data_IF_506049616818
#
_entry.id   IF_506049616818
#
_cell.length_a   1.000
_cell.length_b   1.000
_cell.length_c   1.000
_cell.angle_alpha   90.00
_cell.angle_beta   90.00
_cell.angle_gamma   90.00
#
_symmetry.space_group_name_H-M   'P 1'
#
loop_
_entity.id
_entity.type
_entity.pdbx_description
1 polymer ?
#
# COMPACT_ATOMS: atom_id res chain seq x y z
N UNK A 1 51.35 -30.50 22.72
CA UNK A 1 50.55 -30.54 21.79
C UNK A 1 49.64 -29.43 21.71
N UNK A 2 49.53 -28.37 20.63
CA UNK A 2 48.51 -27.81 20.20
C UNK A 2 47.77 -27.73 19.32
N UNK A 3 46.35 -28.32 19.92
CA UNK A 3 45.39 -28.50 19.01
C UNK A 3 44.99 -27.14 17.98
N UNK A 4 45.26 -26.91 17.39
CA UNK A 4 44.73 -26.74 15.92
C UNK A 4 42.76 -26.44 16.03
N UNK A 5 42.64 -25.62 16.57
CA UNK A 5 41.20 -25.69 16.11
C UNK A 5 40.89 -24.87 15.14
N UNK A 6 41.15 -25.46 14.22
CA UNK A 6 40.67 -24.29 12.85
C UNK A 6 39.12 -24.36 12.67
N UNK A 7 38.62 -22.87 12.76
CA UNK A 7 36.96 -22.93 13.21
C UNK A 7 37.19 -23.22 11.58
N UNK A 8 36.32 -24.01 11.23
CA UNK A 8 35.32 -24.46 10.37
C UNK A 8 34.71 -23.75 9.68
N UNK A 9 35.25 -22.16 9.15
CA UNK A 9 34.12 -21.24 8.67
C UNK A 9 32.80 -22.25 7.88
N UNK A 10 31.84 -22.69 8.98
CA UNK A 10 30.29 -23.42 8.04
C UNK A 10 30.03 -22.53 6.51
N UNK A 11 30.77 -23.23 5.70
CA UNK A 11 29.89 -22.11 4.24
C UNK A 11 28.60 -22.22 3.88
N UNK A 12 27.97 -21.65 4.71
CA UNK A 12 26.47 -21.19 4.84
C UNK A 12 26.29 -20.62 3.33
N UNK A 13 27.05 -20.01 2.41
CA UNK A 13 26.68 -19.65 1.21
C UNK A 13 26.67 -20.86 0.05
N UNK A 14 25.75 -21.58 -0.89
CA UNK A 14 26.48 -22.94 -1.62
C UNK A 14 27.00 -22.05 -2.20
N UNK A 15 28.57 -22.78 -3.12
CA UNK A 15 29.23 -22.30 -4.01
C UNK A 15 28.97 -21.68 -5.77
N UNK A 16 27.74 -22.31 -5.56
CA UNK A 16 26.92 -22.24 -7.17
C UNK A 16 26.23 -20.12 -6.97
N UNK A 17 26.23 -19.61 -5.43
CA UNK A 17 25.42 -18.71 -5.72
C UNK A 17 26.60 -17.79 -5.48
N UNK A 18 28.30 -17.40 -5.43
CA UNK A 18 29.44 -17.05 -4.90
C UNK A 18 29.96 -16.28 -6.79
N UNK A 19 29.10 -16.41 -7.42
CA UNK A 19 29.92 -16.34 -9.08
C UNK A 19 28.58 -15.59 -10.38
N UNK A 20 29.11 -16.12 -11.41
CA UNK A 20 28.49 -16.08 -12.38
C UNK A 20 26.65 -15.99 -12.90
N UNK A 21 26.62 -17.17 -12.02
CA UNK A 21 25.19 -17.44 -12.17
C UNK A 21 24.35 -16.49 -11.17
N UNK A 22 25.18 -16.43 -9.84
CA UNK A 22 24.08 -15.23 -8.50
C UNK A 22 23.80 -14.29 -9.10
N UNK A 23 25.22 -13.39 -10.48
CA UNK A 23 24.84 -12.28 -10.65
C UNK A 23 23.96 -12.83 -12.37
N UNK A 24 23.56 -13.51 -13.30
CA UNK A 24 22.66 -14.13 -13.90
C UNK A 24 21.56 -13.82 -13.22
N UNK A 25 21.17 -14.56 -12.15
CA UNK A 25 20.02 -15.34 -11.21
C UNK A 25 19.24 -13.57 -11.23
N UNK A 26 20.12 -12.41 -9.96
CA UNK A 26 19.98 -11.51 -10.25
C UNK A 26 19.40 -10.58 -11.04
N UNK A 27 19.86 -10.35 -11.97
CA UNK A 27 19.36 -9.84 -13.22
C UNK A 27 18.44 -10.03 -13.81
N UNK A 28 18.34 -11.86 -14.17
CA UNK A 28 16.95 -12.32 -13.88
C UNK A 28 15.89 -12.24 -13.78
N UNK A 29 16.18 -11.98 -12.47
CA UNK A 29 15.09 -11.74 -11.30
C UNK A 29 14.50 -10.13 -11.46
N UNK A 30 15.67 -9.21 -11.89
CA UNK A 30 15.49 -7.65 -11.67
C UNK A 30 14.11 -7.45 -13.15
N UNK A 31 14.61 -8.20 -14.20
CA UNK A 31 13.91 -7.94 -15.38
C UNK A 31 12.92 -8.32 -15.53
N UNK A 32 12.53 -9.25 -14.68
CA UNK A 32 11.09 -10.10 -13.93
C UNK A 32 9.85 -9.21 -13.83
N UNK A 33 10.98 -8.92 -12.30
CA UNK A 33 10.26 -7.66 -11.42
C UNK A 33 9.46 -6.54 -12.60
N UNK A 34 10.62 -5.80 -13.05
CA UNK A 34 10.74 -4.69 -14.46
C UNK A 34 9.17 -5.01 -15.23
N UNK A 35 9.48 -5.95 -16.29
CA UNK A 35 8.46 -6.52 -16.54
C UNK A 35 7.29 -6.72 -16.12
N UNK A 36 6.93 -7.34 -15.00
CA UNK A 36 5.81 -7.35 -13.93
C UNK A 36 5.24 -5.96 -13.56
N UNK A 37 5.89 -4.71 -13.20
CA UNK A 37 5.53 -3.93 -13.24
C UNK A 37 4.93 -3.36 -14.39
N UNK A 38 5.61 -3.40 -15.61
CA UNK A 38 4.86 -2.68 -16.62
C UNK A 38 4.02 -3.50 -17.47
N UNK A 39 3.89 -4.41 -17.08
CA UNK A 39 2.98 -5.58 -17.99
C UNK A 39 1.25 -5.36 -17.25
N UNK A 40 1.43 -5.38 -15.25
CA UNK A 40 0.23 -4.96 -14.86
C UNK A 40 -0.20 -3.44 -14.65
N UNK A 41 1.18 -2.38 -14.52
CA UNK A 41 0.40 -1.29 -15.55
C UNK A 41 -0.21 -0.81 -16.57
N UNK A 42 0.08 -1.58 -17.62
CA UNK A 42 -0.21 -2.01 -19.40
C UNK A 42 -1.71 -2.28 -19.00
N UNK A 43 -1.74 -3.39 -18.27
CA UNK A 43 -3.32 -4.29 -18.20
C UNK A 43 -4.35 -2.78 -17.45
N UNK A 44 -3.44 -2.04 -16.63
CA UNK A 44 -3.97 -1.15 -15.68
C UNK A 44 -4.61 -0.30 -16.91
N UNK A 45 -3.65 0.24 -17.54
CA UNK A 45 -4.14 1.49 -18.35
C UNK A 45 -5.02 1.31 -19.26
N UNK A 46 -4.94 -0.22 -20.21
CA UNK A 46 -5.58 -0.70 -21.16
C UNK A 46 -7.07 -0.61 -20.52
N UNK A 47 -7.43 -1.69 -19.44
CA UNK A 47 -8.80 -1.23 -18.70
C UNK A 47 -9.21 0.18 -18.79
N UNK A 48 -8.27 1.15 -18.10
CA UNK A 48 -9.09 2.58 -17.74
C UNK A 48 -9.51 3.12 -19.22
N UNK A 49 -8.79 2.87 -20.55
CA UNK A 49 -8.87 3.62 -21.84
C UNK A 49 -10.27 2.68 -21.82
N UNK A 50 -10.38 1.55 -21.61
CA UNK A 50 -12.08 1.07 -22.27
C UNK A 50 -13.32 1.41 -21.80
N UNK A 51 -12.65 1.39 -20.67
CA UNK A 51 -13.86 1.98 -19.48
C UNK A 51 -14.25 3.47 -19.76
N UNK A 52 -13.56 4.50 -20.24
CA UNK A 52 -13.07 6.24 -19.81
C UNK A 52 -14.15 6.61 -21.12
N UNK A 53 -14.13 5.97 -22.25
CA UNK A 53 -15.20 6.53 -23.30
C UNK A 53 -16.46 7.11 -22.73
N UNK A 54 -16.78 8.64 -22.75
CA UNK A 54 -17.58 9.33 -21.78
C UNK A 54 -17.84 9.53 -20.22
N UNK A 55 -17.15 9.72 -19.56
CA UNK A 55 -17.05 10.32 -18.22
C UNK A 55 -16.47 11.35 -18.44
N UNK A 56 -17.65 12.51 -17.88
CA UNK A 56 -16.85 14.02 -17.83
C UNK A 56 -16.62 13.92 -16.06
N UNK A 57 -15.66 14.44 -15.57
CA UNK A 57 -15.45 14.39 -13.92
C UNK A 57 -15.68 15.90 -14.00
N UNK A 58 -15.67 16.67 -14.46
CA UNK A 58 -16.14 18.47 -14.18
C UNK A 58 -17.79 19.07 -14.13
N UNK A 59 -18.49 17.78 -14.50
CA UNK A 59 -19.89 17.14 -14.80
C UNK A 59 -20.24 17.16 -13.65
N UNK A 60 -21.63 17.78 -13.15
CA UNK A 60 -22.28 17.75 -11.64
C UNK A 60 -22.54 15.72 -11.91
N UNK A 61 -22.86 15.36 -12.75
CA UNK A 61 -23.10 13.86 -12.98
C UNK A 61 -22.24 13.16 -12.19
N UNK A 62 -20.73 13.50 -12.65
CA UNK A 62 -20.27 12.88 -11.45
C UNK A 62 -19.67 12.91 -10.09
N UNK A 63 -20.26 14.50 -9.55
CA UNK A 63 -20.33 14.77 -7.99
C UNK A 63 -21.61 14.09 -7.29
N UNK A 64 -22.51 14.04 -8.64
CA UNK A 64 -23.47 13.25 -7.73
C UNK A 64 -23.00 11.48 -7.72
N UNK A 65 -22.65 11.01 -8.85
CA UNK A 65 -22.59 9.39 -8.77
C UNK A 65 -21.34 8.71 -8.95
N UNK A 66 -20.16 9.54 -9.03
CA UNK A 66 -18.97 9.27 -9.01
C UNK A 66 -18.94 7.97 -9.43
N UNK A 67 -19.22 8.29 -10.72
CA UNK A 67 -18.88 6.93 -11.31
C UNK A 67 -19.19 5.22 -11.36
N UNK A 68 -20.28 5.29 -10.59
CA UNK A 68 -21.29 4.52 -10.38
C UNK A 68 -22.76 4.47 -10.98
N UNK A 69 -23.06 3.17 -10.97
CA UNK A 69 -24.52 2.85 -11.37
C UNK A 69 -25.50 3.56 -10.89
N UNK A 70 -25.41 4.47 -9.44
CA UNK A 70 -26.98 4.73 -8.60
C UNK A 70 -28.08 5.19 -8.78
N UNK A 71 -27.81 6.21 -10.51
CA UNK A 71 -28.87 6.59 -11.15
C UNK A 71 -29.79 5.81 -11.86
N UNK A 72 -28.68 4.80 -12.44
CA UNK A 72 -29.64 3.73 -13.30
C UNK A 72 -30.31 3.11 -12.40
N UNK A 73 -29.83 2.61 -11.32
CA UNK A 73 -30.42 1.61 -10.70
C UNK A 73 -31.15 2.10 -9.36
N UNK A 74 -31.07 3.60 -8.69
CA UNK A 74 -32.30 3.95 -7.97
C UNK A 74 -33.48 4.00 -8.76
N UNK A 75 -33.40 3.97 -9.85
CA UNK A 75 -35.12 3.88 -10.82
C UNK A 75 -35.18 2.78 -11.34
N UNK A 76 -34.94 1.62 -11.32
CA UNK A 76 -35.43 0.27 -11.44
C UNK A 76 -36.59 0.27 -10.10
N UNK A 77 -37.35 -0.32 -10.46
CA UNK A 77 -38.37 -0.19 -9.58
C UNK A 77 -38.19 -1.95 -8.88
N UNK A 78 -38.14 -1.91 -7.35
CA UNK A 78 -38.09 -3.12 -6.22
C UNK A 78 -39.48 -3.80 -6.51
N UNK A 79 -39.33 -5.18 -7.73
CA UNK A 79 -40.55 -6.02 -7.68
C UNK A 79 -40.42 -7.07 -6.11
N UNK A 80 -39.04 -6.63 -5.34
CA UNK A 80 -38.78 -7.99 -4.49
C UNK A 80 -38.28 -7.40 -3.09
N UNK A 81 -38.08 -5.96 -2.99
CA UNK A 81 -37.42 -5.30 -1.61
C UNK A 81 -38.33 -4.64 -0.91
N UNK A 82 -38.36 -4.69 0.67
CA UNK A 82 -39.23 -4.33 1.60
C UNK A 82 -37.90 -3.06 1.91
N UNK A 83 -38.51 -1.70 1.26
CA UNK A 83 -37.80 -0.64 1.78
C UNK A 83 -37.69 -0.66 3.24
N UNK A 84 -39.21 -0.97 4.11
CA UNK A 84 -39.06 -0.25 5.36
C UNK A 84 -38.54 -1.25 6.09
N UNK A 85 -38.14 -2.63 5.85
CA UNK A 85 -37.62 -3.69 6.62
C UNK A 85 -35.89 -3.28 6.10
N UNK A 86 -35.73 -2.84 4.93
CA UNK A 86 -34.58 -2.49 5.20
C UNK A 86 -33.92 -1.24 5.64
N UNK A 87 -34.58 0.27 6.22
CA UNK A 87 -34.60 0.81 6.94
C UNK A 87 -34.91 0.80 8.46
N UNK A 88 -35.16 -0.47 8.50
CA UNK A 88 -35.64 -0.91 10.12
C UNK A 88 -34.28 -1.99 10.47
N UNK A 89 -34.18 -2.78 9.78
CA UNK A 89 -33.10 -3.60 9.74
C UNK A 89 -31.22 -2.75 9.89
N UNK A 90 -31.52 -2.08 9.25
CA UNK A 90 -30.25 -1.11 9.74
C UNK A 90 -30.17 -0.38 10.76
N UNK A 91 -31.39 0.01 11.40
CA UNK A 91 -32.20 0.27 12.67
C UNK A 91 -31.44 -0.73 14.01
N UNK A 92 -31.77 -1.96 13.80
CA UNK A 92 -31.75 -3.46 14.83
C UNK A 92 -30.11 -3.90 14.27
N UNK A 93 -29.40 -3.14 13.65
CA UNK A 93 -27.87 -3.81 13.10
C UNK A 93 -27.79 -5.02 13.08
N UNK A 94 -28.52 -6.33 11.88
CA UNK A 94 -28.07 -7.65 11.72
C UNK A 94 -27.29 -6.89 10.33
N UNK A 95 -26.48 -8.23 10.22
CA UNK A 95 -25.51 -7.77 9.38
C UNK A 95 -25.68 -8.51 8.34
N UNK A 96 -25.15 -8.40 6.84
CA UNK A 96 -23.59 -7.54 7.02
C UNK A 96 -23.51 -6.23 7.14
N UNK A 97 -22.55 -4.84 7.63
CA UNK A 97 -22.99 -4.75 8.42
C UNK A 97 -23.55 -3.11 8.24
N UNK A 98 -24.74 -2.95 8.40
CA UNK A 98 -24.86 -1.62 9.11
C UNK A 98 -24.67 -0.85 10.00
N UNK A 99 -23.12 -0.22 10.46
CA UNK A 99 -22.66 0.03 11.47
C UNK A 99 -23.00 1.13 11.54
N UNK A 100 -23.10 1.45 12.93
CA UNK A 100 -24.32 2.68 13.41
C UNK A 100 -22.67 3.59 13.65
N UNK A 101 -22.99 4.84 13.45
CA UNK A 101 -21.84 5.97 14.02
C UNK A 101 -22.08 5.89 15.19
N UNK A 102 -21.21 7.05 16.27
CA UNK A 102 -21.55 6.48 17.53
C UNK A 102 -22.73 7.79 18.03
N UNK A 103 -23.39 8.21 17.27
CA UNK A 103 -24.80 8.94 17.59
C UNK A 103 -26.13 8.07 16.74
N UNK A 104 -25.71 6.98 16.33
CA UNK A 104 -26.61 5.82 15.63
C UNK A 104 -27.06 5.77 14.49
N UNK A 105 -26.36 7.05 13.88
CA UNK A 105 -26.78 6.88 12.03
C UNK A 105 -26.18 5.90 11.14
N UNK A 106 -26.73 5.76 10.35
CA UNK A 106 -26.40 4.33 9.38
C UNK A 106 -25.35 4.75 8.18
N UNK A 107 -24.88 3.71 8.08
CA UNK A 107 -23.47 3.70 6.74
C UNK A 107 -24.04 1.92 5.75
N UNK A 108 -24.78 1.99 5.33
CA UNK A 108 -25.31 0.60 4.50
C UNK A 108 -23.85 0.21 3.93
N UNK A 109 -23.15 -1.22 4.09
CA UNK A 109 -22.54 -2.14 3.60
C UNK A 109 -23.14 -2.08 2.15
N UNK A 110 -23.20 -2.60 1.23
CA UNK A 110 -23.93 -3.29 0.39
C UNK A 110 -23.52 -4.64 -0.19
N UNK A 111 -23.78 -5.84 1.27
CA UNK A 111 -24.15 -6.70 0.76
C UNK A 111 -25.65 -7.27 2.33
N UNK A 112 -26.55 -7.34 1.40
CA UNK A 112 -27.67 -7.98 2.88
C UNK A 112 -28.04 -9.47 2.59
N UNK A 113 -27.46 -9.92 3.50
CA UNK A 113 -28.19 -11.18 3.84
C UNK A 113 -29.86 -10.86 5.04
N UNK A 114 -30.47 -11.43 4.43
CA UNK A 114 -31.46 -11.22 5.33
C UNK A 114 -30.99 -12.49 6.39
N UNK A 115 -31.06 -12.58 8.04
CA UNK A 115 -31.03 -13.58 8.29
C UNK A 115 -32.58 -13.83 9.62
N UNK A 116 -33.22 -14.32 9.05
CA UNK A 116 -34.18 -15.11 10.08
C UNK A 116 -33.63 -16.46 10.64
N UNK A 117 -33.53 -16.25 12.11
CA UNK A 117 -33.15 -17.53 12.58
C UNK A 117 -33.39 -19.47 12.42
N UNK A 118 -34.38 -19.09 11.28
CA UNK A 118 -35.06 -19.86 11.10
C UNK A 118 -34.89 -20.75 9.64
N UNK A 119 -34.61 -19.92 8.73
CA UNK A 119 -34.99 -20.52 7.19
C UNK A 119 -32.80 -20.87 6.61
N UNK A 120 -33.21 -21.98 6.01
CA UNK A 120 -32.08 -22.31 5.37
C UNK A 120 -31.66 -21.82 3.90
N UNK A 121 -32.74 -20.93 3.60
CA UNK A 121 -32.85 -19.89 2.02
C UNK A 121 -33.06 -18.44 2.80
N UNK A 122 -32.39 -18.05 2.60
CA UNK A 122 -32.02 -16.68 3.21
C UNK A 122 -32.32 -15.85 1.49
N UNK A 123 -33.33 -14.94 1.48
CA UNK A 123 -32.90 -13.87 -0.04
C UNK A 123 -31.75 -12.94 0.18
N UNK A 124 -31.25 -12.64 -0.89
CA UNK A 124 -29.82 -11.96 -1.28
C UNK A 124 -30.48 -11.06 -2.43
N UNK A 125 -30.24 -9.88 -1.70
CA UNK A 125 -30.22 -8.61 -2.57
C UNK A 125 -29.12 -8.15 -3.64
N UNK A 126 -29.47 -7.40 -4.44
CA UNK A 126 -29.18 -6.81 -5.41
C UNK A 126 -28.24 -5.56 -5.16
N UNK A 127 -27.79 -5.05 -5.26
CA UNK A 127 -27.03 -4.09 -5.29
C UNK A 127 -27.82 -3.05 -5.53
N UNK A 128 -28.22 -3.00 -6.61
CA UNK A 128 -29.57 -2.18 -7.75
C UNK A 128 -31.01 -2.36 -6.87
N UNK A 129 -31.24 -3.75 -6.71
CA UNK A 129 -32.51 -3.84 -5.35
C UNK A 129 -32.10 -3.11 -4.28
N UNK A 130 -30.81 -3.14 -3.40
CA UNK A 130 -30.69 -1.95 -2.35
C UNK A 130 -31.09 -0.48 -2.53
N UNK A 131 -30.52 0.11 -3.76
CA UNK A 131 -30.28 0.65 -4.06
C UNK A 131 -31.62 1.70 -4.61
N UNK A 132 -32.24 0.94 -4.87
CA UNK A 132 -33.73 1.69 -5.44
C UNK A 132 -34.58 2.24 -4.42
N UNK A 133 -34.80 1.40 -3.12
CA UNK A 133 -35.21 2.09 -1.62
C UNK A 133 -34.23 3.49 -1.36
N UNK A 134 -33.53 3.58 -1.73
CA UNK A 134 -33.20 5.53 -1.89
C UNK A 134 -33.29 6.48 -2.76
N UNK A 135 -34.30 5.88 -3.35
CA UNK A 135 -34.91 6.53 -4.86
C UNK A 135 -35.16 7.82 -4.73
N UNK A 136 -35.95 8.18 -3.51
CA UNK A 136 -36.37 9.35 -3.26
C UNK A 136 -35.53 10.35 -2.36
N UNK A 137 -34.53 9.75 -2.15
CA UNK A 137 -33.47 10.60 -0.91
C UNK A 137 -32.50 11.86 -1.58
N UNK A 138 -32.53 12.86 -1.08
CA UNK A 138 -31.85 13.42 -1.41
C UNK A 138 -30.08 13.19 -1.79
N UNK A 139 -29.69 13.07 -2.90
CA UNK A 139 -28.13 12.87 -3.26
C UNK A 139 -27.68 13.84 -2.98
N UNK A 140 -26.31 13.83 -2.10
CA UNK A 140 -25.53 14.85 -1.96
C UNK A 140 -24.32 14.93 -3.14
N UNK A 141 -24.45 15.74 -3.61
CA UNK A 141 -23.04 16.25 -4.26
C UNK A 141 -21.72 16.74 -4.01
N UNK A 142 -20.87 15.57 -3.86
CA UNK A 142 -19.69 15.72 -3.64
C UNK A 142 -18.29 15.76 -4.14
N UNK A 143 -17.28 16.47 -3.70
CA UNK A 143 -15.82 16.11 -4.19
C UNK A 143 -14.85 15.38 -3.24
N UNK A 144 -14.26 14.19 -4.33
CA UNK A 144 -13.06 13.56 -3.77
C UNK A 144 -11.63 14.26 -2.93
N UNK A 145 -11.47 14.23 -1.48
CA UNK A 145 -10.58 14.41 -1.12
C UNK A 145 -9.04 12.91 -1.53
N UNK A 146 -8.09 14.03 -1.96
CA UNK A 146 -6.96 12.96 -1.68
C UNK A 146 -7.22 11.93 -1.31
N UNK A 147 -7.24 12.01 -0.21
CA UNK A 147 -7.44 11.10 0.95
C UNK A 147 -8.32 9.98 0.88
N UNK A 148 -9.21 9.61 -0.30
CA UNK A 148 -10.48 9.19 -0.39
C UNK A 148 -9.71 8.06 -1.49
N UNK A 149 -8.79 8.56 -1.86
CA UNK A 149 -8.22 7.34 -2.68
C UNK A 149 -6.87 6.43 -2.09
N UNK A 150 -6.46 6.52 -0.92
CA UNK A 150 -6.29 5.45 0.22
C UNK A 150 -5.53 4.14 -0.18
N UNK A 151 -4.70 3.56 -0.56
CA UNK A 151 -4.20 2.42 -0.22
C UNK A 151 -5.32 0.98 -1.21
N UNK A 152 -5.24 1.27 -2.28
CA UNK A 152 -5.57 -0.07 -3.28
C UNK A 152 -4.72 -0.55 -3.35
N UNK A 153 -4.78 -2.51 -3.68
CA UNK A 153 -4.04 -3.28 -3.38
C UNK A 153 -2.61 -3.27 -4.26
N UNK A 154 -3.18 -2.31 -5.53
CA UNK A 154 -2.42 -2.03 -6.66
C UNK A 154 -0.91 -1.32 -6.13
N UNK A 155 -1.59 -0.07 -5.64
CA UNK A 155 -0.26 1.11 -4.80
C UNK A 155 0.07 -0.12 -4.01
N UNK A 156 0.05 -0.89 -3.16
CA UNK A 156 0.46 -1.78 -2.47
C UNK A 156 1.78 -2.66 -2.92
N UNK A 157 0.97 -3.07 -3.66
CA UNK A 157 1.95 -3.76 -4.39
C UNK A 157 3.50 -3.20 -5.66
N UNK A 158 2.83 -2.28 -6.01
CA UNK A 158 3.88 -1.33 -6.58
C UNK A 158 4.86 -0.77 -5.62
N UNK A 159 4.52 -0.63 -4.63
CA UNK A 159 5.67 -0.29 -3.74
C UNK A 159 5.92 -1.14 -3.19
N UNK A 160 6.01 -2.79 -2.31
CA UNK A 160 6.17 -3.78 -2.80
C UNK A 160 7.64 -4.15 -3.91
N UNK A 161 7.07 -4.45 -5.21
CA UNK A 161 7.89 -4.50 -5.97
C UNK A 161 8.69 -3.73 -6.96
N UNK A 162 8.72 -2.00 -6.21
CA UNK A 162 10.09 -1.47 -6.12
C UNK A 162 10.52 -1.66 -5.47
N UNK A 163 10.91 -1.87 -4.02
CA UNK A 163 11.30 -2.64 -3.21
C UNK A 163 12.00 -3.56 -3.32
N UNK A 164 11.49 -4.80 -4.04
CA UNK A 164 11.81 -5.95 -4.82
C UNK A 164 13.19 -5.62 -5.84
N UNK A 165 13.08 -4.97 -6.63
CA UNK A 165 14.12 -4.00 -7.89
C UNK A 165 14.62 -3.90 -7.27
N UNK A 166 14.68 -2.75 -6.23
CA UNK A 166 15.69 -2.19 -5.36
C UNK A 166 16.82 -3.28 -4.31
N UNK A 167 15.99 -4.06 -4.05
CA UNK A 167 16.85 -5.18 -3.12
C UNK A 167 17.55 -5.98 -4.00
N UNK A 168 17.02 -6.79 -4.83
CA UNK A 168 17.68 -7.20 -6.03
C UNK A 168 18.78 -6.67 -6.64
N UNK A 169 18.86 -5.26 -7.31
CA UNK A 169 20.10 -4.29 -7.29
C UNK A 169 21.22 -4.53 -6.30
N UNK A 170 20.45 -4.56 -4.94
CA UNK A 170 21.28 -4.51 -3.79
C UNK A 170 22.13 -6.01 -3.69
N UNK A 171 21.64 -7.00 -3.83
CA UNK A 171 22.18 -8.19 -3.81
C UNK A 171 23.11 -8.48 -5.34
N UNK A 172 23.06 -7.55 -6.24
CA UNK A 172 23.38 -7.43 -7.58
C UNK A 172 24.80 -6.93 -6.75
N UNK A 173 24.73 -6.20 -6.20
CA UNK A 173 26.15 -5.37 -5.87
C UNK A 173 26.74 -6.04 -4.69
N UNK A 174 25.89 -6.50 -3.87
CA UNK A 174 26.80 -7.89 -2.57
C UNK A 174 27.31 -8.49 -3.15
N UNK A 175 26.56 -9.48 -3.73
CA UNK A 175 27.50 -10.74 -4.73
C UNK A 175 28.62 -10.20 -5.43
N UNK A 176 27.90 -9.08 -6.21
CA UNK A 176 29.72 -9.11 -6.88
C UNK A 176 30.95 -8.54 -5.95
N UNK A 177 30.49 -8.16 -4.44
CA UNK A 177 31.52 -7.46 -3.56
C UNK A 177 32.51 -8.70 -3.03
N UNK A 178 31.58 -10.02 -3.15
CA UNK A 178 31.98 -11.43 -2.51
C UNK A 178 32.90 -12.15 -3.53
N UNK A 179 32.66 -11.73 -4.68
CA UNK A 179 33.62 -12.31 -5.89
C UNK A 179 34.99 -11.95 -5.70
N UNK A 180 35.69 -12.76 -5.55
CA UNK A 180 37.61 -12.63 -5.19
C UNK A 180 37.90 -12.07 -6.27
N UNK A 181 37.61 -11.90 -7.41
CA UNK A 181 38.17 -11.01 -8.65
C UNK A 181 37.47 -9.77 -8.66
N UNK A 182 37.89 -9.01 -7.21
CA UNK A 182 37.77 -7.59 -7.52
C UNK A 182 38.55 -7.09 -8.72
N UNK A 183 37.68 -6.64 -9.61
CA UNK A 183 38.58 -6.01 -10.82
C UNK A 183 39.71 -5.28 -10.53
N UNK A 184 40.92 -5.56 -10.71
CA UNK A 184 42.36 -5.03 -10.70
C UNK A 184 41.89 -3.58 -11.11
N UNK A 185 41.08 -2.83 -11.63
CA UNK A 185 41.28 -1.75 -11.95
C UNK A 185 39.67 -0.95 -11.35
N UNK A 186 39.70 0.11 -10.59
CA UNK A 186 38.27 -0.34 -10.17
C UNK A 186 37.57 1.68 -11.67
N UNK A 187 36.97 0.49 -12.52
CA UNK A 187 36.20 1.03 -13.00
C UNK A 187 35.04 2.48 -13.20
N UNK A 188 34.62 2.55 -12.01
CA UNK A 188 34.05 3.85 -11.33
C UNK A 188 32.02 3.13 -11.52
N UNK A 189 31.30 4.21 -11.10
CA UNK A 189 30.30 3.62 -11.20
C UNK A 189 29.38 3.68 -13.06
N UNK A 190 28.99 2.37 -13.51
CA UNK A 190 28.35 2.88 -14.55
C UNK A 190 26.88 3.63 -14.40
N UNK A 191 26.17 4.07 -15.32
CA UNK A 191 25.09 5.09 -15.88
C UNK A 191 23.68 3.87 -15.22
N UNK A 192 24.17 2.63 -15.18
CA UNK A 192 22.96 1.47 -14.56
C UNK A 192 23.19 1.72 -13.00
N UNK A 193 24.09 1.92 -12.83
CA UNK A 193 24.23 1.74 -11.24
C UNK A 193 23.71 2.98 -10.51
N UNK A 194 23.71 4.27 -11.09
CA UNK A 194 23.13 5.32 -10.95
C UNK A 194 22.00 5.25 -10.52
N UNK A 195 21.26 4.51 -11.69
CA UNK A 195 19.58 4.74 -11.53
C UNK A 195 19.07 4.57 -10.28
N UNK A 196 19.40 3.21 -9.86
CA UNK A 196 18.68 3.34 -8.28
C UNK A 196 18.82 4.28 -6.89
N UNK A 197 20.28 4.64 -7.28
CA UNK A 197 20.36 5.87 -6.51
C UNK A 197 19.80 7.02 -6.59
N UNK A 198 19.72 7.63 -8.25
CA UNK A 198 18.66 8.48 -8.72
C UNK A 198 17.30 8.40 -7.96
N UNK A 199 16.54 7.54 -8.42
CA UNK A 199 15.59 7.09 -7.90
C UNK A 199 15.34 6.91 -6.53
N UNK A 200 16.17 6.61 -5.45
CA UNK A 200 16.09 6.05 -4.16
C UNK A 200 16.00 8.13 -3.85
N UNK A 201 16.75 8.86 -4.07
CA UNK A 201 16.92 10.17 -3.87
C UNK A 201 15.69 11.04 -3.84
N UNK A 202 15.65 10.75 -5.54
CA UNK A 202 13.65 11.58 -5.83
C UNK A 202 12.63 10.77 -4.97
N UNK A 203 12.90 9.50 -4.75
CA UNK A 203 11.12 9.28 -3.85
C UNK A 203 11.63 9.57 -2.35
N UNK A 204 12.56 9.76 -2.17
CA UNK A 204 12.96 10.04 -0.25
C UNK A 204 12.62 11.26 -0.52
N UNK A 205 13.16 12.26 -1.54
CA UNK A 205 12.49 13.75 -1.41
C UNK A 205 11.09 14.19 -1.13
N UNK A 206 10.57 13.69 -2.44
CA UNK A 206 9.19 13.58 -2.57
C UNK A 206 8.43 12.84 -1.44
N UNK A 207 9.16 11.84 -0.81
CA UNK A 207 7.87 11.04 0.59
C UNK A 207 8.19 12.19 1.50
N UNK A 208 9.10 12.98 1.89
CA UNK A 208 9.22 14.02 2.53
C UNK A 208 8.22 15.34 2.19
N UNK A 209 8.21 15.60 1.18
CA UNK A 209 7.29 16.92 0.82
C UNK A 209 5.63 16.35 1.01
N UNK A 210 4.99 15.34 0.62
CA UNK A 210 3.82 14.44 0.86
C UNK A 210 3.56 14.62 2.81
N UNK A 211 4.50 13.98 3.12
CA UNK A 211 4.73 13.58 4.53
C UNK A 211 4.17 14.94 5.30
N UNK A 212 4.73 16.32 5.34
CA UNK A 212 4.62 17.54 5.51
C UNK A 212 2.94 17.67 5.19
N UNK A 213 2.87 17.85 3.49
CA UNK A 213 1.34 17.62 3.57
C UNK A 213 0.69 17.02 3.88
N UNK A 214 0.66 16.37 4.73
CA UNK A 214 0.13 15.33 5.82
C UNK A 214 0.00 15.68 6.89
N UNK A 215 0.95 16.00 7.13
CA UNK A 215 1.29 16.46 8.64
C UNK A 215 0.67 18.02 8.65
N UNK A 216 0.23 18.36 8.10
CA UNK A 216 -0.61 20.17 7.54
C UNK A 216 -1.87 19.67 7.87
N UNK A 217 -2.50 18.52 6.88
CA UNK A 217 -3.84 18.35 7.00
C UNK A 217 -4.33 16.84 6.89
N UNK A 218 -4.42 15.88 7.27
CA UNK A 218 -3.91 14.69 7.65
C UNK A 218 -5.14 13.66 7.33
N UNK A 219 -6.36 14.73 7.03
CA UNK A 219 -7.91 14.21 6.69
C UNK A 219 -8.04 14.39 5.25
N UNK A 220 -7.26 15.52 4.76
CA UNK A 220 -7.33 16.02 3.13
C UNK A 220 -6.16 15.66 2.29
N UNK A 221 -5.16 15.06 3.16
CA UNK A 221 -4.31 14.49 2.18
C UNK A 221 -3.87 12.53 2.47
N UNK A 222 -3.57 12.08 1.88
CA UNK A 222 -2.99 10.57 1.43
C UNK A 222 -1.96 10.81 2.86
N UNK A 223 -1.71 9.51 3.38
CA UNK A 223 -0.85 8.97 3.93
C UNK A 223 0.84 8.79 3.00
N UNK A 224 1.46 8.83 3.01
CA UNK A 224 2.85 8.26 2.73
C UNK A 224 3.19 6.45 2.81
N UNK A 225 4.17 6.16 2.11
CA UNK A 225 4.20 4.47 2.02
C UNK A 225 4.79 4.31 3.40
N UNK A 226 4.75 3.70 4.23
CA UNK A 226 5.12 2.88 5.62
C UNK A 226 6.65 2.02 5.18
N UNK A 227 6.90 1.86 3.88
CA UNK A 227 8.06 1.09 3.78
C UNK A 227 8.96 1.80 2.35
N UNK A 228 9.35 2.97 2.51
CA UNK A 228 10.18 3.61 1.57
C UNK A 228 11.40 3.88 2.24
N UNK A 229 11.93 3.85 3.82
CA UNK A 229 12.78 3.62 4.48
C UNK A 229 13.43 2.68 3.91
N UNK A 230 13.26 1.48 3.32
CA UNK A 230 13.97 0.42 2.96
C UNK A 230 15.09 0.45 1.85
N UNK A 231 14.17 1.77 0.96
CA UNK A 231 15.10 1.96 -0.13
C UNK A 231 16.60 3.09 0.12
N UNK A 232 16.16 3.65 1.11
CA UNK A 232 17.16 4.78 1.94
C UNK A 232 17.96 4.34 2.92
N UNK A 233 17.54 2.76 3.60
CA UNK A 233 18.37 2.06 4.04
C UNK A 233 19.26 1.33 2.97
N UNK A 234 18.48 0.49 1.73
CA UNK A 234 19.39 0.26 1.17
C UNK A 234 20.25 0.73 0.11
N UNK A 235 20.09 2.10 0.04
CA UNK A 235 21.09 2.53 -0.51
C UNK A 235 22.20 3.33 0.39
N UNK A 236 21.98 3.55 1.51
CA UNK A 236 22.93 3.22 3.33
C UNK A 236 23.82 2.58 3.33
N UNK A 237 23.44 0.78 3.13
CA UNK A 237 24.12 -0.32 2.59
C UNK A 237 24.93 -0.37 1.51
N UNK A 238 24.93 0.13 0.37
CA UNK A 238 25.57 -0.12 -1.08
C UNK A 238 26.55 0.89 -1.34
N UNK A 239 26.56 2.20 -0.73
CA UNK A 239 27.65 3.16 -0.74
C UNK A 239 29.15 2.66 -0.06
N UNK A 240 29.11 1.70 0.55
CA UNK A 240 30.06 0.69 1.02
C UNK A 240 31.12 -0.27 0.29
N UNK A 241 29.81 -0.71 -0.58
CA UNK A 241 30.32 -1.69 -1.50
C UNK A 241 30.77 -1.32 -3.19
N UNK A 242 31.32 -1.85 -3.88
CA UNK A 242 31.69 -1.47 -5.14
C UNK A 242 30.37 -2.03 -5.96
N UNK A 243 30.08 -0.33 -6.69
CA UNK A 243 30.84 0.25 -7.71
C UNK A 243 31.01 1.42 -6.49
N UNK A 244 30.35 2.14 -5.61
CA UNK A 244 30.11 3.20 -5.16
C UNK A 244 31.33 3.55 -3.90
N UNK A 245 32.10 2.18 -3.65
CA UNK A 245 33.18 2.48 -2.61
C UNK A 245 34.38 2.98 -3.34
N UNK A 246 34.27 2.69 -4.89
CA UNK A 246 34.95 2.41 -6.31
C UNK A 246 35.09 4.66 -6.37
N UNK A 247 33.84 5.05 -6.16
CA UNK A 247 33.79 6.68 -6.54
C UNK A 247 34.04 7.12 -5.21
N UNK A 248 33.49 6.90 -4.42
CA UNK A 248 33.95 7.47 -3.17
C UNK A 248 35.31 6.75 -2.07
N UNK A 249 36.22 7.47 -1.98
CA UNK A 249 37.22 6.62 -1.76
C UNK A 249 36.97 6.93 0.03
N UNK A 250 37.48 5.58 0.41
CA UNK A 250 36.83 4.84 1.55
C UNK A 250 37.41 5.63 2.78
N UNK A 251 38.48 6.22 2.98
CA UNK A 251 38.37 7.59 4.20
C UNK A 251 38.21 8.78 3.90
N UNK A 252 37.48 9.25 2.53
CA UNK A 252 36.65 10.25 2.37
C UNK A 252 35.72 10.41 3.32
N UNK A 253 35.76 11.94 3.88
CA UNK A 253 35.12 12.46 4.68
C UNK A 253 33.71 12.66 4.11
N UNK A 254 33.21 12.80 2.68
CA UNK A 254 32.52 12.92 1.87
C UNK A 254 31.28 11.71 2.23
N UNK A 255 32.12 10.45 1.88
CA UNK A 255 31.03 8.77 2.24
C UNK A 255 30.74 8.62 3.49
N UNK A 256 31.42 9.02 4.76
CA UNK A 256 31.17 9.24 5.82
C UNK A 256 30.00 9.85 6.50
N UNK A 257 29.88 10.92 5.67
CA UNK A 257 29.11 12.33 5.94
C UNK A 257 27.68 11.50 5.03
N UNK A 258 27.50 11.04 4.24
CA UNK A 258 26.43 10.62 3.14
C UNK A 258 26.13 9.60 3.98
N UNK A 259 27.00 8.62 4.11
CA UNK A 259 26.07 7.32 5.06
C UNK A 259 25.55 7.61 6.07
N UNK A 260 26.01 8.21 7.24
CA UNK A 260 25.46 9.26 8.21
C UNK A 260 24.17 9.82 7.74
N UNK A 261 24.05 10.51 6.66
CA UNK A 261 22.89 11.22 6.16
C UNK A 261 22.25 10.26 5.99
N UNK A 262 22.17 9.31 5.29
CA UNK A 262 21.40 8.29 4.77
C UNK A 262 20.93 7.24 5.59
N UNK A 263 21.71 6.83 6.58
CA UNK A 263 21.13 6.39 7.84
C UNK A 263 20.12 7.32 8.42
N UNK A 264 20.66 8.28 8.93
CA UNK A 264 19.66 9.25 10.03
C UNK A 264 18.58 9.28 8.92
N UNK A 265 18.51 9.49 7.67
CA UNK A 265 17.07 9.90 7.03
C UNK A 265 16.32 8.31 6.58
N UNK A 266 16.61 7.45 6.93
CA UNK A 266 16.30 6.04 7.15
C UNK A 266 15.73 5.61 7.90
N UNK A 267 16.39 5.84 9.34
CA UNK A 267 16.07 5.73 10.86
C UNK A 267 15.02 6.85 11.04
N UNK A 268 14.74 7.78 10.82
CA UNK A 268 13.53 9.17 10.83
C UNK A 268 12.60 8.50 10.20
N UNK A 269 12.47 8.48 8.91
CA UNK A 269 11.54 7.59 8.11
C UNK A 269 10.88 6.28 8.44
N UNK A 270 11.73 5.48 8.50
CA UNK A 270 11.26 4.35 9.83
C UNK A 270 10.70 4.69 11.03
N UNK A 271 11.01 5.42 11.86
CA UNK A 271 10.11 6.05 13.13
C UNK A 271 8.54 6.47 12.39
N UNK A 272 8.54 7.04 12.06
CA UNK A 272 7.14 8.48 11.30
C UNK A 272 6.94 6.87 10.68
N UNK A 273 6.96 5.82 9.64
CA UNK A 273 6.96 4.77 9.69
C UNK A 273 5.78 3.75 10.47
N UNK A 274 6.38 3.77 11.60
CA UNK A 274 6.08 3.19 12.72
C UNK A 274 4.48 3.91 13.22
N UNK A 275 4.92 4.63 13.55
CA UNK A 275 3.79 5.96 13.62
C UNK A 275 2.32 5.92 12.60
N UNK A 276 2.63 6.23 11.70
CA UNK A 276 2.02 5.80 10.22
C UNK A 276 1.42 4.40 10.44
N UNK A 277 2.11 3.40 10.69
CA UNK A 277 1.14 2.15 10.48
C UNK A 277 0.85 2.02 12.23
N UNK A 278 0.43 2.59 12.79
CA UNK A 278 0.19 2.59 14.11
C UNK A 278 -1.63 3.48 13.72
N UNK A 279 -0.77 4.48 13.20
CA UNK A 279 -2.49 5.20 13.09
C UNK A 279 -3.28 4.48 11.34
N UNK A 280 -2.99 4.17 10.71
CA UNK A 280 -3.13 2.96 9.37
C UNK A 280 -3.55 2.19 9.46
N UNK A 281 -3.45 1.62 11.19
CA UNK A 281 -3.58 0.03 11.21
C UNK A 281 -5.01 -0.01 10.65
N UNK A 282 -5.92 0.28 11.11
CA UNK A 282 -7.92 0.07 11.22
C UNK A 282 -7.60 0.00 9.55
N UNK A 283 -7.04 0.90 8.80
CA UNK A 283 -7.19 0.99 7.32
C UNK A 283 -6.74 -0.35 6.80
N UNK A 284 -5.44 -0.87 7.42
CA UNK A 284 -4.92 -2.06 6.49
C UNK A 284 -5.27 -3.25 7.17
N UNK A 285 -6.22 -3.25 8.33
CA UNK A 285 -6.99 -4.53 8.60
C UNK A 285 -8.43 -4.37 9.10
N UNK A 286 -9.30 -4.28 8.55
CA UNK A 286 -11.21 -4.08 8.57
C UNK A 286 -11.42 -4.98 9.39
N UNK A 287 -12.43 -4.40 10.18
CA UNK A 287 -13.52 -4.18 10.02
C UNK A 287 -14.16 -3.14 10.67
N UNK A 288 -12.98 -2.51 11.10
CA UNK A 288 -13.33 -0.92 12.24
C UNK A 288 -13.28 0.36 11.04
N UNK A 289 -14.91 1.22 10.71
CA UNK A 289 -14.95 2.04 10.32
C UNK A 289 -13.67 3.09 10.75
N UNK A 290 -13.52 3.90 9.57
CA UNK A 290 -12.75 5.12 9.91
C UNK A 290 -13.66 6.14 9.38
N UNK A 291 -14.63 7.22 10.47
CA UNK A 291 -15.13 8.02 10.49
C UNK A 291 -14.34 9.46 9.80
N UNK A 292 -13.14 9.42 8.78
CA UNK A 292 -12.30 11.00 9.00
C UNK A 292 -13.14 11.29 7.42
N UNK A 293 -13.47 12.15 7.54
CA UNK A 293 -13.98 13.24 6.20
C UNK A 293 -12.73 12.92 5.05
N UNK A 294 -13.63 11.99 3.94
CA UNK A 294 -12.48 12.36 2.75
C UNK A 294 -13.69 12.86 1.37
N UNK A 295 -14.57 12.95 1.45
CA UNK A 295 -15.28 13.86 0.34
C UNK A 295 -15.73 15.56 1.52
N UNK A 296 -16.03 16.95 0.36
CA UNK A 296 -16.28 17.71 0.51
C UNK A 296 -17.40 17.99 -0.15
N UNK A 297 -18.49 18.93 0.75
CA UNK A 297 -20.10 18.94 -0.04
C UNK A 297 -19.79 20.06 -0.92
N UNK A 298 -20.38 19.47 -2.12
CA UNK A 298 -20.68 20.75 -3.29
C UNK A 298 -21.65 21.34 -3.44
N UNK A 299 -21.80 22.79 -2.07
CA UNK A 299 -22.60 23.31 -1.86
C UNK A 299 -23.49 23.94 -2.92
N UNK A 300 -23.09 24.05 -3.99
CA UNK A 300 -24.05 25.03 -4.81
C UNK A 300 -24.58 24.33 -5.64
N UNK A 301 -24.58 23.02 -5.98
CA UNK A 301 -25.55 21.72 -6.70
C UNK A 301 -26.49 21.10 -5.57
N UNK A 302 -26.44 21.21 -4.82
CA UNK A 302 -27.41 20.57 -3.49
C UNK A 302 -28.76 20.62 -3.90
N UNK A 303 -28.82 21.78 -4.43
CA UNK A 303 -30.54 22.98 -4.80
C UNK A 303 -30.76 21.90 -6.27
N UNK A 304 -29.84 21.96 -7.37
CA UNK A 304 -30.18 20.92 -8.25
C UNK A 304 -29.70 19.75 -7.97
N UNK A 305 -29.62 19.00 -7.49
CA UNK A 305 -29.51 17.66 -6.79
C UNK A 305 -30.72 16.61 -6.91
N UNK A 306 -30.68 15.43 -7.41
CA UNK A 306 -31.74 14.49 -7.27
C UNK A 306 -32.31 14.31 -5.88
N UNK A 307 -33.64 13.95 -5.73
CA UNK A 307 -34.54 13.85 -4.17
C UNK A 307 -34.92 14.66 -3.75
N UNK A 308 -35.43 14.91 -2.30
CA UNK A 308 -35.95 16.01 -1.49
C UNK A 308 -35.86 15.50 -0.34
N UNK A 309 -35.01 16.73 0.77
CA UNK A 309 -34.36 16.68 1.70
C UNK A 309 -35.62 17.61 2.68
N UNK A 310 -35.78 17.75 4.26
CA UNK A 310 -36.56 18.22 4.99
C UNK A 310 -35.60 19.66 5.25
N UNK A 311 -34.05 18.67 5.21
CA UNK A 311 -32.96 19.92 5.54
C UNK A 311 -32.61 20.34 4.37
N UNK A 312 -31.80 21.63 5.06
CA UNK A 312 -30.96 22.66 4.50
C UNK A 312 -29.69 22.55 4.40
N UNK A 313 -29.88 23.15 2.95
CA UNK A 313 -27.50 22.50 1.92
C UNK A 313 -26.77 22.68 3.20
N UNK A 314 -26.90 23.73 4.70
CA UNK A 314 -25.56 23.82 5.48
C UNK A 314 -25.96 22.93 6.21
N UNK A 315 -26.92 22.27 6.65
CA UNK A 315 -27.61 21.18 7.40
C UNK A 315 -26.50 19.63 6.70
N UNK A 316 -27.32 19.62 5.34
CA UNK A 316 -26.81 18.50 4.74
C UNK A 316 -25.33 18.73 4.55
N UNK A 317 -24.77 19.22 4.67
CA UNK A 317 -23.23 19.68 4.51
C UNK A 317 -22.46 19.34 5.70
N UNK A 318 -23.05 19.68 6.70
CA UNK A 318 -22.85 19.57 8.03
C UNK A 318 -22.79 18.40 8.64
N UNK A 319 -23.02 17.31 7.99
CA UNK A 319 -23.26 16.09 8.27
C UNK A 319 -22.25 15.24 7.82
N UNK A 320 -21.07 15.34 9.22
CA UNK A 320 -19.43 14.65 8.65
C UNK A 320 -19.53 13.42 8.09
N UNK A 321 -20.34 12.77 8.64
CA UNK A 321 -20.72 10.65 8.41
C UNK A 321 -20.82 10.49 7.19
N UNK A 322 -22.00 11.52 6.37
CA UNK A 322 -22.11 11.41 5.14
C UNK A 322 -21.15 11.53 4.46
N UNK A 323 -19.95 12.85 4.81
CA UNK A 323 -18.90 12.99 3.91
C UNK A 323 -17.74 12.37 4.59
N UNK A 324 -17.32 10.74 4.30
CA UNK A 324 -16.60 9.89 5.35
C UNK A 324 -16.42 8.78 3.72
N UNK A 325 -15.16 8.30 4.22
CA UNK A 325 -15.20 7.07 3.03
C UNK A 325 -14.77 6.15 4.11
N UNK A 326 -16.05 4.80 4.36
CA UNK A 326 -15.91 3.93 5.16
C UNK A 326 -15.13 2.43 4.42
N UNK A 327 -14.61 2.75 3.13
CA UNK A 327 -14.20 1.66 2.55
C UNK A 327 -15.38 0.76 2.20
N UNK A 328 -14.32 0.05 1.73
CA UNK A 328 -15.61 -1.06 1.12
C UNK A 328 -15.10 -2.57 2.27
N UNK A 329 -16.41 -2.69 2.68
CA UNK A 329 -16.42 -4.01 3.73
C UNK A 329 -17.67 -5.28 2.81
N UNK A 330 -17.20 -5.56 2.37
CA UNK A 330 -17.73 -6.75 1.34
C UNK A 330 -17.71 -7.91 1.81
N UNK A 331 -18.48 -8.92 2.74
CA UNK A 331 -18.40 -9.92 2.91
C UNK A 331 -19.81 -10.02 1.27
N UNK A 332 -19.35 -10.32 0.80
CA UNK A 332 -19.97 -10.42 -0.19
C UNK A 332 -20.73 -12.32 -0.58
N UNK A 333 -21.74 -12.09 -1.00
CA UNK A 333 -22.03 -14.10 -1.33
C UNK A 333 -21.76 -14.24 -2.95
N UNK A 334 -21.00 -13.43 -4.02
CA UNK A 334 -20.55 -13.40 -5.00
C UNK A 334 -19.41 -13.90 -4.81
N UNK A 335 -18.55 -15.07 -5.36
CA UNK A 335 -17.15 -15.55 -5.28
C UNK A 335 -16.18 -14.54 -5.67
N UNK A 336 -16.97 -13.36 -6.75
CA UNK A 336 -15.87 -12.64 -7.27
C UNK A 336 -15.67 -11.29 -6.43
N UNK A 337 -16.13 -11.11 -5.37
CA UNK A 337 -16.24 -9.61 -4.87
C UNK A 337 -15.14 -10.76 -3.71
N UNK A 338 -15.87 -11.55 -2.95
CA UNK A 338 -14.93 -12.11 -2.11
C UNK A 338 -13.17 -12.59 -1.73
N UNK A 339 -13.27 -12.92 -3.34
CA UNK A 339 -11.79 -12.81 -4.23
C UNK A 339 -11.41 -11.74 -3.79
N UNK A 340 -11.78 -10.64 -4.76
CA UNK A 340 -10.92 -9.33 -4.42
C UNK A 340 -10.44 -8.86 -2.91
N UNK A 341 -11.43 -9.65 -1.89
CA UNK A 341 -11.52 -8.95 -0.52
C UNK A 341 -10.21 -9.29 0.44
N UNK A 342 -10.25 -10.62 -0.32
CA UNK A 342 -8.89 -12.23 0.03
C UNK A 342 -7.62 -11.02 -0.39
N UNK A 343 -7.70 -10.58 -1.45
CA UNK A 343 -6.94 -10.02 -2.17
C UNK A 343 -6.31 -8.25 -1.74
N UNK A 344 -7.22 -7.76 -1.12
CA UNK A 344 -6.67 -6.83 -0.04
C UNK A 344 -5.84 -7.04 1.39
N UNK A 345 -6.69 -8.04 1.83
CA UNK A 345 -6.45 -8.33 3.04
C UNK A 345 -5.19 -9.52 2.69
N UNK A 346 -4.73 -10.28 1.98
CA UNK A 346 -3.60 -10.56 1.44
C UNK A 346 -2.66 -9.06 1.03
N UNK A 347 -2.74 -8.61 0.30
CA UNK A 347 -1.46 -7.61 -0.03
C UNK A 347 -0.95 -6.31 1.52
N UNK A 348 -2.33 -6.61 2.30
CA UNK A 348 -2.34 -5.74 3.61
C UNK A 348 -1.06 -6.73 4.51
N UNK A 349 -1.20 -7.63 4.71
CA UNK A 349 -1.03 -8.75 5.56
C UNK A 349 0.53 -9.20 5.36
N UNK A 350 0.62 -8.82 3.75
CA UNK A 350 2.18 -9.34 3.37
C UNK A 350 3.04 -8.19 3.21
N UNK A 351 2.46 -6.62 2.89
CA UNK A 351 3.04 -5.39 3.47
C UNK A 351 3.29 -5.52 4.97
N UNK A 352 3.03 -5.89 6.27
CA UNK A 352 3.61 -5.88 7.44
C UNK A 352 4.18 -7.14 7.41
N UNK A 353 4.18 -8.11 6.80
CA UNK A 353 5.30 -9.27 6.59
C UNK A 353 6.61 -8.38 6.29
N UNK A 354 6.87 -7.72 4.94
CA UNK A 354 7.78 -7.14 4.48
C UNK A 354 8.05 -6.20 5.85
N UNK A 355 7.41 -4.81 6.16
CA UNK A 355 7.74 -3.90 7.21
C UNK A 355 8.32 -5.05 8.80
N UNK A 356 7.81 -5.68 9.40
CA UNK A 356 8.19 -6.32 10.31
C UNK A 356 9.37 -6.56 10.26
N UNK A 357 9.47 -7.80 9.28
CA UNK A 357 10.92 -8.73 8.84
C UNK A 357 12.32 -7.23 8.32
N UNK A 358 11.77 -6.26 7.84
CA UNK A 358 12.66 -5.57 7.45
C UNK A 358 13.13 -5.18 8.97
N UNK A 359 12.10 -4.53 9.70
CA UNK A 359 12.37 -3.57 11.14
C UNK A 359 13.35 -4.59 11.80
N UNK A 360 12.83 -5.68 11.57
CA UNK A 360 14.28 -7.17 12.84
C UNK A 360 15.20 -6.91 12.21
N UNK A 361 15.95 -6.51 10.76
CA UNK A 361 16.49 -6.82 10.68
C UNK A 361 17.56 -5.62 10.58
N UNK A 362 16.72 -4.15 10.53
CA UNK A 362 16.95 -2.79 10.40
C UNK A 362 17.83 -2.79 12.21
N UNK A 363 17.32 -3.38 12.94
CA UNK A 363 17.22 -3.03 14.39
C UNK A 363 18.11 -4.29 14.99
N UNK A 364 18.27 -5.29 14.30
CA UNK A 364 18.72 -6.12 14.81
C UNK A 364 20.40 -6.40 14.81
N UNK A 365 20.74 -5.88 13.16
CA UNK A 365 22.26 -5.69 13.11
C UNK A 365 23.10 -4.57 13.25
N UNK A 366 22.92 -3.39 14.02
CA UNK A 366 23.28 -2.25 14.92
C UNK A 366 23.14 -2.77 16.45
N UNK A 367 22.42 -3.62 17.06
CA UNK A 367 22.04 -3.67 18.34
C UNK A 367 23.11 -5.24 18.73
N UNK A 368 22.83 -6.33 17.81
CA UNK A 368 23.79 -7.28 17.76
C UNK A 368 25.44 -6.60 17.70
N UNK A 369 25.91 -5.41 17.11
CA UNK A 369 26.83 -5.27 16.62
C UNK A 369 27.45 -4.15 17.88
N UNK A 370 26.74 -3.57 18.58
CA UNK A 370 26.56 -2.98 19.68
C UNK A 370 26.99 -3.79 20.98
N UNK A 371 26.51 -4.42 21.03
CA UNK A 371 26.73 -5.43 22.27
C UNK A 371 27.83 -6.42 22.22
N UNK A 372 28.01 -7.27 21.03
CA UNK A 372 29.47 -8.00 20.35
C UNK A 372 30.47 -6.77 20.42
N UNK A 373 30.32 -5.88 20.18
CA UNK A 373 31.91 -4.90 20.63
C UNK A 373 31.56 -4.51 22.32
N UNK A 374 30.97 -4.20 22.76
CA UNK A 374 30.86 -4.01 24.16
C UNK A 374 31.39 -5.17 25.06
N UNK A 375 30.41 -6.58 24.87
CA UNK A 375 31.31 -7.52 25.28
C UNK A 375 32.58 -7.72 25.05
N UNK A 376 32.99 -7.88 23.50
CA UNK A 376 34.52 -7.99 23.21
C UNK A 376 35.51 -6.66 24.05
N UNK A 377 35.65 -5.78 23.85
CA UNK A 377 35.79 -4.82 24.55
C UNK A 377 36.05 -5.50 25.98
N UNK A 378 35.36 -5.38 26.63
CA UNK A 378 35.30 -5.87 28.31
C UNK A 378 35.87 -6.90 28.62
N UNK A 379 35.93 -8.10 27.48
CA UNK A 379 36.36 -9.30 27.63
C UNK A 379 38.00 -9.62 28.05
N UNK A 380 38.50 -9.84 28.92
CA UNK A 380 39.71 -10.53 28.97
C UNK A 380 40.69 -11.16 28.37
N UNK A 381 40.26 -12.15 27.87
CA UNK A 381 40.81 -12.84 26.92
C UNK A 381 41.07 -12.28 25.18
N UNK A 382 42.19 -11.73 24.80
CA UNK A 382 42.54 -10.98 23.57
C UNK A 382 41.98 -11.97 22.78
N UNK A 383 41.91 -13.87 22.61
CA UNK A 383 41.87 -14.35 21.56
C UNK A 383 40.14 -14.26 21.85
N UNK A 384 39.48 -14.55 22.54
CA UNK A 384 37.78 -14.54 22.69
C UNK A 384 37.35 -13.19 21.71
N UNK A 385 37.95 -12.15 22.34
CA UNK A 385 37.90 -10.63 21.57
C UNK A 385 38.23 -10.41 19.77
N UNK A 386 38.95 -11.36 19.56
CA UNK A 386 39.35 -11.50 18.12
C UNK A 386 38.26 -11.90 17.52
N UNK A 387 37.60 -13.37 18.03
CA UNK A 387 37.01 -14.06 17.33
C UNK A 387 35.99 -13.14 17.15
N UNK A 388 35.18 -12.55 18.35
CA UNK A 388 33.84 -12.29 18.43
C UNK A 388 33.79 -10.55 17.58
N UNK A 389 34.86 -9.92 17.44
CA UNK A 389 35.24 -9.35 15.97
C UNK A 389 34.90 -9.12 14.66
N UNK A 390 35.66 -10.77 14.62
CA UNK A 390 35.71 -11.59 13.13
C UNK A 390 34.23 -12.03 12.95
N UNK A 391 33.60 -12.20 13.83
CA UNK A 391 32.19 -12.84 13.82
C UNK A 391 31.93 -11.83 13.45
N UNK A 392 31.48 -10.45 13.80
CA UNK A 392 30.96 -9.20 13.44
C UNK A 392 31.50 -8.79 12.45
N UNK A 393 32.39 -8.49 11.93
CA UNK A 393 32.76 -8.30 10.49
C UNK A 393 32.47 -9.42 8.91
N UNK A 394 32.04 -10.58 9.62
CA UNK A 394 31.72 -11.69 8.86
C UNK A 394 30.06 -11.57 8.95
N UNK A 395 29.26 -11.19 10.16
CA UNK A 395 27.76 -10.99 9.79
C UNK A 395 27.35 -9.61 9.22
N UNK A 396 28.10 -8.85 9.20
CA UNK A 396 28.08 -7.43 8.83
C UNK A 396 28.82 -7.63 6.92
N UNK A 397 28.98 -8.52 6.55
CA UNK A 397 29.55 -8.48 5.47
C UNK A 397 29.25 -9.70 4.65
N UNK A 398 28.52 -10.56 5.40
CA UNK A 398 27.71 -12.12 5.12
C UNK A 398 26.35 -11.93 5.25
N UNK A 399 25.71 -11.19 6.10
CA UNK A 399 24.07 -11.45 6.34
C UNK A 399 23.37 -9.64 6.17
N UNK A 400 23.65 -9.80 4.75
CA UNK A 400 22.71 -8.29 4.24
C UNK A 400 21.55 -8.34 4.39
N UNK A 401 21.27 -7.51 5.39
CA UNK A 401 19.82 -7.23 5.74
C UNK A 401 18.89 -6.58 4.63
N UNK A 402 19.38 -5.65 4.06
CA UNK A 402 18.70 -4.99 3.13
C UNK A 402 18.84 -6.34 2.08
N UNK A 403 19.26 -7.36 1.36
CA UNK A 403 19.14 -8.27 0.51
C UNK A 403 17.88 -9.37 0.96
N UNK A 404 18.30 -9.62 2.68
CA UNK A 404 17.13 -10.47 2.82
C UNK A 404 15.47 -9.27 2.75
N UNK A 405 15.65 -8.56 3.16
CA UNK A 405 14.43 -7.20 2.77
C UNK A 405 13.68 -7.42 1.48
N UNK A 406 14.66 -7.41 0.40
CA UNK A 406 14.76 -7.54 -1.03
C UNK A 406 14.28 -8.66 -1.50
N UNK A 407 14.54 -10.14 -0.61
CA UNK A 407 13.97 -11.29 -1.48
C UNK A 407 12.52 -11.42 -0.46
N UNK A 408 12.66 -11.08 0.66
CA UNK A 408 10.70 -10.78 1.68
C UNK A 408 10.03 -10.08 0.12
N UNK A 409 10.65 -8.86 -0.12
CA UNK A 409 9.81 -7.70 -1.03
C UNK A 409 9.61 -8.46 -2.26
N UNK A 410 10.54 -9.47 -2.92
CA UNK A 410 10.20 -10.21 -4.87
C UNK A 410 9.47 -11.11 -4.17
N UNK A 411 9.37 -12.18 -2.97
CA UNK A 411 8.52 -12.96 -2.76
C UNK A 411 6.72 -12.42 -2.67
N UNK A 412 7.05 -11.35 -1.80
CA UNK A 412 5.22 -11.20 -1.52
C UNK A 412 4.63 -10.31 -2.81
N UNK A 413 5.70 -9.60 -3.51
CA UNK A 413 5.42 -9.01 -5.33
C UNK A 413 5.19 -9.96 -6.12
N UNK A 414 5.93 -11.32 -6.10
CA UNK A 414 5.19 -12.12 -6.96
C UNK A 414 4.11 -12.49 -6.66
N UNK A 415 3.76 -13.10 -5.66
CA UNK A 415 2.97 -13.29 -4.70
C UNK A 415 1.21 -12.20 -5.35
N UNK A 416 1.21 -11.23 -4.90
CA UNK A 416 0.62 -10.26 -4.98
C UNK A 416 0.09 -9.99 -6.67
N UNK A 417 1.26 -10.19 -7.37
CA UNK A 417 1.32 -10.24 -8.47
C UNK A 417 1.06 -10.84 -9.52
N UNK A 418 0.73 -12.26 -9.25
CA UNK A 418 0.19 -12.96 -9.64
C UNK A 418 -1.18 -12.76 -9.78
N UNK A 419 -1.88 -12.58 -8.15
CA UNK A 419 -3.42 -12.49 -8.07
C UNK A 419 -3.52 -11.14 -8.59
N UNK A 420 -3.32 -10.45 -8.62
CA UNK A 420 -3.71 -9.38 -9.69
C UNK A 420 -3.98 -9.40 -11.03
N UNK A 421 -3.12 -9.93 -12.04
CA UNK A 421 -3.35 -10.25 -13.11
C UNK A 421 -4.10 -11.34 -13.08
N UNK A 422 -4.57 -12.19 -12.28
CA UNK A 422 -5.14 -13.15 -12.43
C UNK A 422 -6.85 -12.90 -12.53
N UNK A 423 -7.16 -11.99 -10.98
CA UNK A 423 -8.19 -11.76 -10.66
C UNK A 423 -8.83 -10.71 -10.95
N UNK A 424 -7.96 -9.36 -11.04
CA UNK A 424 -8.32 -8.40 -11.85
C UNK A 424 -8.94 -8.02 -12.92
N UNK A 425 -8.76 -8.89 -14.21
CA UNK A 425 -9.40 -8.67 -15.58
C UNK A 425 -10.86 -9.44 -14.95
N UNK A 426 -11.04 -10.79 -14.34
CA UNK A 426 -12.22 -11.14 -14.20
C UNK A 426 -13.34 -10.01 -13.20
N UNK A 427 -12.69 -9.62 -12.17
CA UNK A 427 -13.36 -9.14 -11.30
C UNK A 427 -13.83 -7.46 -12.28
N UNK A 428 -13.00 -6.89 -12.99
CA UNK A 428 -13.00 -5.49 -14.27
C UNK A 428 -14.82 -6.29 -14.88
N UNK A 429 -13.98 -7.13 -15.12
CA UNK A 429 -15.66 -7.48 -16.19
C UNK A 429 -17.02 -8.13 -15.44
N UNK A 430 -16.94 -8.39 -14.34
CA UNK A 430 -17.99 -9.02 -13.42
C UNK A 430 -18.19 -8.39 -12.26
N UNK A 431 -18.08 -7.27 -11.87
CA UNK A 431 -18.27 -6.34 -10.50
C UNK A 431 -18.26 -5.02 -11.44
N UNK A 432 -19.99 -4.52 -11.54
CA UNK A 432 -19.99 -3.19 -12.53
C UNK A 432 -19.51 -1.99 -11.21
N UNK A 433 -20.11 -1.03 -11.89
CA UNK A 433 -19.50 0.14 -11.27
C UNK A 433 -20.10 0.53 -10.14
N UNK A 434 -19.88 -0.25 -8.87
CA UNK A 434 -20.95 -0.39 -7.62
C UNK A 434 -19.83 0.27 -6.69
N UNK A 435 -20.36 1.48 -5.82
CA UNK A 435 -19.73 2.07 -4.63
C UNK A 435 -20.62 1.96 -3.62
N UNK A 436 -20.46 1.93 -2.27
CA UNK A 436 -20.81 2.08 -0.96
C UNK A 436 -21.97 3.21 -0.87
N UNK A 437 -22.64 3.35 0.01
CA UNK A 437 -23.40 4.56 0.58
C UNK A 437 -23.76 4.93 1.59
N UNK A 438 -23.89 6.03 1.72
CA UNK A 438 -24.34 6.79 3.25
C UNK A 438 -25.46 7.35 3.77
N UNK A 439 -26.23 6.86 4.13
CA UNK A 439 -27.60 7.87 4.14
C UNK A 439 -28.17 8.58 5.62
N UNK A 440 -28.72 9.22 5.60
CA UNK A 440 -29.19 9.92 6.37
C UNK A 440 -31.00 10.05 6.40
N UNK A 441 -31.37 9.30 7.53
CA UNK A 441 -33.00 8.86 7.46
C UNK A 441 -33.65 10.38 7.92
N UNK A 442 -33.27 11.17 9.17
CA UNK A 442 -33.42 12.29 9.67
C UNK A 442 -33.81 13.53 8.77
N UNK A 443 -32.79 13.21 7.70
CA UNK A 443 -32.49 14.36 6.49
C UNK A 443 -33.20 14.03 5.03
N UNK A 444 -33.60 12.62 5.20
CA UNK A 444 -33.56 11.92 3.83
C UNK A 444 -32.81 11.79 2.72
N UNK A 445 -31.66 11.89 3.25
CA UNK A 445 -30.31 12.19 2.71
C UNK A 445 -29.22 11.49 1.98
N UNK A 446 -28.95 10.65 0.86
CA UNK A 446 -27.70 10.09 0.57
C UNK A 446 -26.57 10.38 -0.21
N UNK A 447 -25.31 9.65 0.52
CA UNK A 447 -24.01 10.48 -0.48
C UNK A 447 -23.96 9.21 -0.85
N UNK A 448 -23.25 8.87 -2.15
CA UNK A 448 -22.64 8.04 -3.24
C UNK A 448 -20.46 8.17 -3.12
N UNK A 449 -20.66 6.70 -2.68
CA UNK A 449 -19.00 6.94 -2.33
C UNK A 449 -18.69 6.56 -3.62
N UNK A 450 -17.06 6.88 -4.30
CA UNK A 450 -16.83 6.33 -5.41
C UNK A 450 -16.36 4.78 -5.25
N UNK A 451 -16.20 4.04 -6.21
CA UNK A 451 -16.17 2.55 -6.27
C UNK A 451 -14.71 2.20 -5.59
N UNK A 452 -15.04 1.27 -4.68
CA UNK A 452 -13.48 1.10 -4.07
C UNK A 452 -12.49 0.97 -4.34
N UNK A 453 -12.49 0.01 -5.98
CA UNK A 453 -12.04 -0.95 -6.33
C UNK A 453 -11.23 -0.10 -7.84
N UNK A 454 -12.25 0.58 -8.53
CA UNK A 454 -11.93 0.89 -9.65
C UNK A 454 -11.88 2.51 -9.79
N UNK A 455 -12.14 3.12 -8.86
CA UNK A 455 -11.53 5.04 -8.16
C UNK A 455 -10.26 5.28 -8.37
N UNK A 456 -9.26 4.37 -8.24
CA UNK A 456 -7.82 4.83 -7.71
C UNK A 456 -7.16 5.04 -9.52
N UNK A 457 -7.82 4.31 -10.44
CA UNK A 457 -7.49 4.21 -11.81
C UNK A 457 -8.72 4.75 -12.33
N UNK A 458 -10.07 4.44 -12.27
CA UNK A 458 -10.96 5.17 -13.03
C UNK A 458 -11.53 6.32 -12.08
N UNK A 459 -10.95 7.12 -11.94
CA UNK A 459 -10.54 8.58 -11.51
C UNK A 459 -9.60 9.20 -12.37
N UNK A 460 -10.05 10.42 -13.33
CA UNK A 460 -8.77 11.71 -14.48
C UNK A 460 -8.11 12.57 -13.30
N UNK A 461 -9.28 12.96 -13.00
CA UNK A 461 -8.64 14.02 -11.40
C UNK A 461 -8.31 13.91 -10.96
N UNK A 462 -6.27 14.16 -10.84
CA UNK A 462 -5.28 13.80 -10.49
C UNK A 462 -4.81 12.65 -10.24
N UNK A 463 -5.14 12.23 -12.20
CA UNK A 463 -4.65 10.77 -11.72
C UNK A 463 -3.23 10.64 -12.43
N UNK A 464 -2.49 11.54 -13.45
CA UNK A 464 -1.11 11.22 -13.98
C UNK A 464 -0.39 11.67 -12.20
N UNK A 465 -1.02 12.59 -11.75
CA UNK A 465 -0.10 12.54 -9.90
C UNK A 465 -0.35 11.03 -9.25
N UNK A 466 -1.17 10.69 -8.98
CA UNK A 466 -1.73 9.24 -8.52
C UNK A 466 -0.89 8.05 -8.63
N UNK A 467 -0.57 8.00 -10.35
CA UNK A 467 0.67 7.31 -10.78
C UNK A 467 1.72 7.88 -10.82
N UNK A 468 2.08 8.88 -10.86
CA UNK A 468 3.56 9.37 -10.24
C UNK A 468 4.05 9.02 -9.05
N UNK A 469 2.84 9.09 -7.76
CA UNK A 469 3.14 9.33 -6.37
C UNK A 469 3.33 7.47 -6.08
N UNK A 470 2.64 6.69 -7.04
CA UNK A 470 2.62 5.49 -7.23
C UNK A 470 3.79 4.78 -7.48
N UNK A 471 4.65 5.38 -8.46
CA UNK A 471 5.99 5.18 -9.16
C UNK A 471 7.27 5.61 -8.17
N UNK A 472 7.05 6.42 -7.08
CA UNK A 472 8.01 7.33 -6.19
C UNK A 472 7.77 6.36 -4.84
N UNK A 473 7.14 5.17 -4.46
CA UNK A 473 6.66 4.77 -3.24
C UNK A 473 6.16 5.80 -2.50
N UNK A 474 4.78 6.52 -2.81
CA UNK A 474 4.45 7.73 -1.90
C UNK A 474 2.88 6.58 -1.71
#
# INVERSE_FOLDING_TARGET
MAFKLEAASIKYTPAWFEGWAGTILTWALIVLLALFQVGIFAIGMAMIYTSHAGIDESSSDFALYKNSRFRECANTSPEQVNCTLLQGNALNGYQPPAQKDPQNHFLVYMTFRDFQENSSELPTYTWCEMVSCLKDFKVLPTALRPSALQLPSLKTWFQCNIQAILGAWAARTWIGSQSRQAPSACKGMSFLDWAPAVYTIGSTLYWWAEFFRWCTRPDYHASVSVITWISVWTLAYRVRYHPFSCRFKEDSCYRKALTWILWTTATLQWIISCVLLRRNWRDLFPPRLEFAQRYDCVKSQVASAPGQSPCSTDQLCSISWLLTNPGWMGWSSDQTSANFFAQYDIASIMLVILFSFSTAAFVSTPLATTITRGYALLHPDRRVKRTLLGDLAYIDNKLSGPVGAGAVAALVSLCIGALLIGHTPVAWDSLNREGSVAYDLDCTAVHVIASPWRQYMDIGYGRALRIIRMWFNI
#
